data_IF_383870265987
#
_entry.id   IF_383870265987
#
_cell.length_a   1.000
_cell.length_b   1.000
_cell.length_c   1.000
_cell.angle_alpha   90.00
_cell.angle_beta   90.00
_cell.angle_gamma   90.00
#
_symmetry.space_group_name_H-M   'P 1'
#
loop_
_entity.id
_entity.type
_entity.pdbx_description
1 polymer ?
#
# COMPACT_ATOMS: atom_id res chain seq x y z
N UNK A 1 36.63 15.68 21.15
CA UNK A 1 36.02 14.30 20.92
C UNK A 1 34.30 14.32 20.49
N UNK A 2 33.70 14.63 21.49
CA UNK A 2 32.02 14.65 21.82
C UNK A 2 31.76 14.87 20.31
N UNK A 3 32.71 16.60 20.05
CA UNK A 3 32.16 17.60 18.97
C UNK A 3 32.14 16.83 17.35
N UNK A 4 33.49 15.96 17.46
CA UNK A 4 33.83 14.82 16.27
C UNK A 4 33.08 14.31 16.42
N UNK A 5 32.50 13.43 17.31
CA UNK A 5 31.70 12.13 16.95
C UNK A 5 30.38 12.85 16.80
N UNK A 6 29.85 13.91 16.84
CA UNK A 6 28.43 14.67 16.86
C UNK A 6 28.37 14.86 15.16
N UNK A 7 29.63 15.42 14.74
CA UNK A 7 29.83 15.77 13.22
C UNK A 7 29.37 14.66 12.39
N UNK A 8 30.67 13.42 12.99
CA UNK A 8 30.86 12.54 11.69
C UNK A 8 29.33 11.38 12.03
N UNK A 9 28.51 11.28 13.24
CA UNK A 9 27.20 11.00 13.15
C UNK A 9 26.51 11.85 12.31
N UNK A 10 26.57 13.12 12.25
CA UNK A 10 25.78 13.82 11.32
C UNK A 10 26.21 13.43 9.71
N UNK A 11 27.28 13.00 9.80
CA UNK A 11 27.66 12.82 7.94
C UNK A 11 27.63 11.40 7.57
N UNK A 12 27.19 10.59 8.67
CA UNK A 12 27.28 9.12 8.34
C UNK A 12 25.98 9.25 8.47
N UNK A 13 24.55 10.23 9.16
CA UNK A 13 24.12 10.19 8.87
C UNK A 13 23.26 10.89 7.04
N UNK A 14 23.60 11.36 6.81
CA UNK A 14 24.02 12.02 5.67
C UNK A 14 24.11 11.22 4.20
N UNK A 15 25.24 10.25 4.94
CA UNK A 15 25.57 8.75 3.89
C UNK A 15 24.72 8.14 4.13
N UNK A 16 23.68 7.52 5.45
CA UNK A 16 23.07 6.55 4.98
C UNK A 16 21.85 7.24 4.36
N UNK A 17 21.14 8.30 4.48
CA UNK A 17 20.07 8.94 3.39
C UNK A 17 20.42 9.03 2.05
N UNK A 18 21.89 8.76 1.58
CA UNK A 18 21.97 9.16 -0.01
C UNK A 18 21.98 7.32 -0.33
N UNK A 19 22.36 6.39 0.68
CA UNK A 19 22.18 5.15 0.14
C UNK A 19 20.81 4.82 0.17
N UNK A 20 19.98 5.33 0.85
CA UNK A 20 18.79 4.22 1.10
C UNK A 20 17.99 5.28 -0.49
N UNK A 21 18.55 6.04 -0.92
CA UNK A 21 17.90 6.94 -1.81
C UNK A 21 18.02 5.94 -3.13
N UNK A 22 19.37 5.17 -3.12
CA UNK A 22 19.65 4.60 -4.18
C UNK A 22 19.01 2.65 -4.18
N UNK A 23 19.00 3.02 -2.82
CA UNK A 23 18.77 1.29 -2.32
C UNK A 23 17.48 0.60 -3.27
N UNK A 24 17.64 -0.52 -3.45
CA UNK A 24 16.57 -1.54 -4.46
C UNK A 24 14.47 -1.07 -3.70
N UNK A 25 15.11 -1.00 -2.56
CA UNK A 25 13.72 -0.37 -2.39
C UNK A 25 12.85 0.70 -2.35
N UNK A 26 14.00 1.96 -3.33
CA UNK A 26 13.08 2.88 -3.79
C UNK A 26 12.66 2.40 -5.16
N UNK A 27 13.38 1.50 -5.82
CA UNK A 27 13.58 0.94 -7.38
C UNK A 27 12.24 0.55 -7.31
N UNK A 28 11.94 -0.71 -6.44
CA UNK A 28 10.47 -1.26 -6.20
C UNK A 28 9.91 -0.22 -5.95
N UNK A 29 9.41 0.88 -5.26
CA UNK A 29 7.84 1.53 -5.35
C UNK A 29 7.99 2.47 -6.44
N UNK A 30 8.93 3.10 -7.02
CA UNK A 30 9.06 3.50 -8.75
C UNK A 30 8.56 2.32 -9.60
N UNK A 31 8.14 1.26 -9.76
CA UNK A 31 8.24 0.30 -10.80
C UNK A 31 6.83 -0.18 -10.23
N UNK A 32 6.49 0.33 -9.20
CA UNK A 32 5.34 -0.47 -8.64
C UNK A 32 4.19 0.48 -9.21
N UNK A 33 3.28 -1.16 -9.66
CA UNK A 33 1.88 -1.11 -10.61
C UNK A 33 0.98 -2.24 -9.75
N UNK A 34 -0.06 -1.11 -9.38
CA UNK A 34 -1.34 -2.16 -8.91
C UNK A 34 -2.36 -1.93 -9.80
N UNK A 35 -2.17 -3.46 -10.12
CA UNK A 35 -3.27 -3.72 -11.95
C UNK A 35 -4.46 -2.90 -10.97
N UNK A 36 -4.82 -2.27 -12.73
CA UNK A 36 -6.35 -1.38 -12.85
C UNK A 36 -7.43 -2.32 -12.71
N UNK A 37 -8.88 -1.75 -12.63
CA UNK A 37 -9.97 -2.83 -13.03
C UNK A 37 -10.18 -3.50 -13.82
N UNK A 38 -9.63 -2.94 -14.89
CA UNK A 38 -9.50 -3.67 -16.15
C UNK A 38 -8.88 -4.91 -16.29
N UNK A 39 -7.26 -4.91 -15.77
CA UNK A 39 -6.34 -5.54 -16.13
C UNK A 39 -6.72 -7.22 -14.77
N UNK A 40 -7.89 -7.10 -13.38
CA UNK A 40 -8.07 -8.03 -12.93
C UNK A 40 -8.94 -8.71 -13.76
N UNK A 41 -8.81 -10.28 -13.38
CA UNK A 41 -9.55 -11.40 -14.11
C UNK A 41 -10.86 -10.59 -14.16
N UNK A 42 -11.52 -11.15 -15.23
CA UNK A 42 -12.89 -10.98 -15.61
C UNK A 42 -13.44 -12.50 -15.66
N UNK A 43 -13.35 -13.18 -14.64
CA UNK A 43 -14.32 -14.32 -14.61
C UNK A 43 -14.29 -14.54 -13.39
N UNK A 44 -15.00 -16.09 -12.74
CA UNK A 44 -15.45 -16.15 -11.64
C UNK A 44 -14.68 -16.91 -11.34
N UNK A 45 -13.90 -16.39 -9.93
CA UNK A 45 -12.91 -16.79 -8.99
C UNK A 45 -13.25 -17.93 -7.90
N UNK A 46 -12.23 -18.73 -7.58
CA UNK A 46 -12.03 -19.47 -6.35
C UNK A 46 -11.47 -18.49 -4.87
N UNK A 47 -11.39 -18.74 -3.96
CA UNK A 47 -11.50 -18.34 -2.76
C UNK A 47 -9.91 -18.50 -3.13
N UNK A 48 -8.91 -19.46 -3.36
CA UNK A 48 -7.23 -19.35 -3.57
C UNK A 48 -6.82 -18.97 -4.58
N UNK A 49 -7.56 -18.47 -5.79
CA UNK A 49 -6.87 -17.73 -6.66
C UNK A 49 -7.19 -16.46 -6.05
N UNK A 50 -8.55 -16.07 -5.30
CA UNK A 50 -8.52 -14.55 -5.03
C UNK A 50 -7.47 -13.79 -4.03
N UNK A 51 -6.94 -15.03 -3.09
CA UNK A 51 -5.56 -15.24 -2.52
C UNK A 51 -4.86 -14.64 -3.03
N UNK A 52 -4.08 -15.39 -4.26
CA UNK A 52 -3.07 -15.22 -4.79
C UNK A 52 -2.60 -14.34 -5.60
N UNK A 53 -3.81 -13.38 -6.68
CA UNK A 53 -3.73 -12.31 -7.10
C UNK A 53 -3.57 -11.47 -5.85
N UNK A 54 -3.88 -11.02 -4.29
CA UNK A 54 -3.87 -10.04 -3.53
C UNK A 54 -2.60 -10.42 -2.95
N UNK A 55 -2.04 -11.38 -2.86
CA UNK A 55 -0.79 -11.48 -2.38
C UNK A 55 0.23 -10.88 -3.43
N UNK A 56 0.31 -11.84 -4.86
CA UNK A 56 1.22 -10.50 -5.86
C UNK A 56 0.70 -9.35 -6.21
N UNK A 57 -0.36 -8.84 -5.79
CA UNK A 57 -0.27 -7.16 -6.01
C UNK A 57 0.13 -6.49 -5.04
N UNK A 58 0.18 -7.14 -3.83
CA UNK A 58 0.47 -6.25 -2.51
C UNK A 58 2.20 -6.91 -2.28
N UNK A 59 2.74 -7.66 -2.97
CA UNK A 59 3.65 -8.37 -2.04
C UNK A 59 4.79 -7.17 -1.58
N UNK A 60 4.86 -6.21 -2.78
CA UNK A 60 6.45 -5.62 -2.30
C UNK A 60 5.48 -4.64 -0.70
N UNK A 61 4.77 -4.84 -0.23
CA UNK A 61 4.54 -4.27 1.30
C UNK A 61 4.55 -5.05 2.60
N UNK A 62 4.67 -6.70 1.78
CA UNK A 62 4.93 -7.82 2.40
C UNK A 62 6.59 -7.51 3.61
N UNK A 63 6.28 -7.68 4.84
CA UNK A 63 7.54 -7.79 5.46
C UNK A 63 7.76 -9.23 6.02
N UNK A 64 9.28 -9.64 6.01
CA UNK A 64 9.20 -10.62 6.80
C UNK A 64 8.80 -11.53 8.00
N UNK A 65 8.28 -10.74 8.70
CA UNK A 65 7.33 -11.16 9.77
C UNK A 65 5.58 -10.70 9.65
N UNK A 66 5.48 -10.92 8.63
CA UNK A 66 3.96 -10.95 8.47
C UNK A 66 4.02 -12.13 7.45
N UNK A 67 3.05 -13.23 8.09
CA UNK A 67 3.06 -14.48 7.35
C UNK A 67 2.00 -14.27 5.86
N UNK A 68 0.91 -13.55 6.05
CA UNK A 68 -0.05 -13.07 5.08
C UNK A 68 -0.78 -12.15 4.66
N UNK A 69 -0.42 -11.29 3.98
CA UNK A 69 -1.10 -9.82 3.83
C UNK A 69 -2.83 -10.34 3.68
N UNK A 70 -3.69 -11.27 3.45
CA UNK A 70 -4.60 -11.55 3.56
C UNK A 70 -4.84 -13.40 3.76
N UNK A 71 -6.39 -13.92 4.96
CA UNK A 71 -6.36 -14.75 4.80
C UNK A 71 -7.59 -15.65 4.73
N UNK A 72 -8.06 -16.91 4.21
CA UNK A 72 -9.16 -17.28 4.36
C UNK A 72 -10.12 -16.57 5.33
N UNK A 73 -9.85 -16.95 6.44
CA UNK A 73 -10.56 -16.36 7.63
C UNK A 73 -10.67 -15.09 7.67
N UNK A 74 -9.84 -13.94 7.34
CA UNK A 74 -10.17 -12.42 6.98
C UNK A 74 -11.64 -12.11 6.07
N UNK A 75 -11.00 -13.01 4.70
CA UNK A 75 -12.22 -12.65 3.43
C UNK A 75 -13.49 -12.94 4.15
N UNK A 76 -13.93 -14.15 5.11
CA UNK A 76 -15.26 -14.79 5.41
C UNK A 76 -15.38 -13.88 6.58
N UNK A 77 -14.79 -13.28 7.23
CA UNK A 77 -14.68 -12.30 8.39
C UNK A 77 -15.55 -10.84 7.57
N UNK A 78 -14.64 -10.35 6.56
CA UNK A 78 -15.28 -9.15 5.62
C UNK A 78 -16.90 -9.17 5.32
N UNK A 79 -16.88 -10.43 4.83
CA UNK A 79 -18.10 -10.91 4.39
C UNK A 79 -19.56 -11.00 5.47
N UNK A 80 -19.00 -11.58 6.51
CA UNK A 80 -19.98 -11.82 7.32
C UNK A 80 -20.24 -10.49 8.42
N UNK A 81 -19.31 -9.14 8.12
CA UNK A 81 -19.74 -7.83 8.64
C UNK A 81 -20.17 -6.93 7.76
N UNK A 82 -20.25 -7.48 6.39
CA UNK A 82 -20.88 -6.60 5.17
C UNK A 82 -20.22 -6.10 4.84
N UNK A 83 -18.96 -5.94 4.73
CA UNK A 83 -17.96 -5.08 4.57
C UNK A 83 -17.56 -5.30 2.84
N UNK A 84 -18.02 -6.62 2.19
CA UNK A 84 -17.85 -6.85 1.19
C UNK A 84 -18.95 -7.45 0.58
N UNK A 85 -19.84 -7.49 -0.23
CA UNK A 85 -20.83 -9.01 -0.85
C UNK A 85 -20.94 -9.94 -0.86
N UNK A 86 -21.59 -10.64 -0.51
CA UNK A 86 -21.27 -12.54 -0.28
C UNK A 86 -21.25 -12.82 -1.74
N UNK A 87 -20.42 -13.22 -1.80
CA UNK A 87 -20.17 -14.37 -3.26
C UNK A 87 -21.24 -15.43 -3.39
N UNK A 88 -21.37 -15.06 -4.99
CA UNK A 88 -22.60 -16.58 -5.23
C UNK A 88 -21.88 -17.81 -5.46
N UNK A 89 -22.31 -18.49 -5.01
CA UNK A 89 -21.95 -19.93 -5.17
C UNK A 89 -20.51 -20.13 -4.62
N UNK A 90 -19.81 -19.49 -3.94
CA UNK A 90 -18.39 -19.22 -3.11
C UNK A 90 -17.65 -18.66 -4.70
N UNK A 91 -18.07 -17.94 -5.97
CA UNK A 91 -17.53 -17.51 -7.14
C UNK A 91 -17.18 -15.61 -6.44
N UNK A 92 -16.08 -15.61 -6.78
CA UNK A 92 -15.50 -14.19 -6.34
C UNK A 92 -15.36 -13.19 -7.67
N UNK A 93 -16.19 -12.83 -7.87
CA UNK A 93 -15.89 -11.58 -9.14
C UNK A 93 -14.96 -10.56 -9.08
N UNK A 94 -14.27 -9.25 -10.18
CA UNK A 94 -13.45 -8.77 -10.28
C UNK A 94 -13.51 -7.42 -9.18
N UNK A 95 -15.08 -7.64 -9.38
CA UNK A 95 -15.35 -6.35 -7.61
C UNK A 95 -14.82 -6.79 -6.32
N UNK A 96 -15.15 -8.20 -6.33
CA UNK A 96 -14.99 -9.06 -4.98
C UNK A 96 -13.10 -8.28 -4.55
N UNK A 97 -12.63 -8.53 -5.47
CA UNK A 97 -10.95 -8.89 -6.07
C UNK A 97 -10.70 -7.15 -5.45
N UNK A 98 -11.01 -6.21 -6.23
CA UNK A 98 -10.77 -4.85 -6.36
C UNK A 98 -11.29 -4.38 -4.84
N UNK A 99 -11.71 -4.39 -3.91
CA UNK A 99 -12.64 -4.75 -2.40
C UNK A 99 -11.53 -4.97 -1.58
N UNK A 100 -11.25 -6.37 -1.82
CA UNK A 100 -10.18 -6.71 -1.17
C UNK A 100 -8.70 -6.25 -1.13
N UNK A 101 -8.39 -6.09 -2.45
CA UNK A 101 -6.95 -5.08 -2.63
C UNK A 101 -7.40 -4.05 -1.57
N UNK A 102 -8.00 -3.05 -1.73
CA UNK A 102 -8.36 -1.53 -0.41
C UNK A 102 -8.33 -1.89 0.79
N UNK A 103 -9.08 -2.72 1.25
CA UNK A 103 -8.93 -3.27 2.37
C UNK A 103 -7.57 -4.00 3.27
N UNK A 104 -7.09 -4.75 2.35
CA UNK A 104 -5.84 -5.39 2.34
C UNK A 104 -4.91 -4.18 2.68
N UNK A 105 -5.07 -3.20 1.83
CA UNK A 105 -3.99 -2.21 1.81
C UNK A 105 -4.58 -1.29 3.20
N UNK A 106 -5.56 -0.85 3.22
CA UNK A 106 -5.77 0.02 4.63
C UNK A 106 -6.07 -0.44 5.44
N UNK A 107 -6.35 -1.59 6.24
CA UNK A 107 -6.23 -3.02 7.20
C UNK A 107 -5.33 -1.97 8.33
N UNK A 108 -3.76 -2.11 7.58
CA UNK A 108 -2.72 -1.99 7.96
C UNK A 108 -2.49 -0.48 8.95
N UNK A 109 -3.67 0.31 8.66
CA UNK A 109 -3.93 1.67 9.10
C UNK A 109 -5.15 2.09 9.80
N UNK A 110 -6.28 1.60 9.31
CA UNK A 110 -7.69 1.67 9.89
C UNK A 110 -8.07 0.73 10.47
N UNK A 111 -9.01 0.32 10.77
CA UNK A 111 -10.01 -0.35 11.38
C UNK A 111 -10.95 -0.70 10.37
N UNK A 112 -11.58 -2.31 10.26
CA UNK A 112 -12.23 -2.44 9.26
C UNK A 112 -13.68 -1.47 9.48
N UNK A 113 -14.24 -1.24 10.78
CA UNK A 113 -15.38 -0.64 10.65
C UNK A 113 -14.66 0.55 9.58
N UNK A 114 -13.91 1.67 9.89
CA UNK A 114 -13.20 2.66 9.26
C UNK A 114 -13.11 2.74 8.08
N UNK A 115 -12.89 1.17 7.64
CA UNK A 115 -12.86 1.09 6.04
C UNK A 115 -13.96 0.81 5.68
N UNK A 116 -14.87 0.16 6.08
CA UNK A 116 -16.51 -0.07 5.70
C UNK A 116 -16.95 1.44 5.59
N UNK A 117 -17.02 2.14 6.08
CA UNK A 117 -17.52 3.43 5.94
C UNK A 117 -17.42 4.06 4.66
N UNK A 118 -15.58 4.07 4.38
CA UNK A 118 -14.87 4.66 3.32
C UNK A 118 -15.32 3.89 2.00
N UNK A 119 -15.76 2.51 2.08
CA UNK A 119 -16.22 1.41 0.59
C UNK A 119 -17.59 2.04 0.72
N UNK A 120 -18.65 2.03 1.93
CA UNK A 120 -19.89 2.13 1.72
C UNK A 120 -20.78 4.04 1.43
N UNK A 121 -19.65 4.68 1.75
CA UNK A 121 -20.27 6.06 1.56
C UNK A 121 -19.77 7.06 0.21
N UNK A 122 -18.78 5.99 -0.20
CA UNK A 122 -18.13 6.45 -1.97
C UNK A 122 -19.46 6.32 -2.95
N UNK A 123 -19.44 7.67 -4.10
CA UNK A 123 -20.47 7.81 -4.63
C UNK A 123 -20.23 7.14 -6.44
N UNK A 124 -18.98 6.63 -6.65
CA UNK A 124 -18.64 6.43 -7.71
C UNK A 124 -19.24 4.61 -7.92
N UNK A 125 -19.08 4.06 -9.28
CA UNK A 125 -19.22 3.05 -9.46
C UNK A 125 -17.41 2.66 -9.53
N UNK A 126 -17.61 0.79 -9.08
CA UNK A 126 -16.67 -0.01 -8.18
C UNK A 126 -14.98 0.56 -9.52
N UNK A 127 -15.42 0.34 -10.76
CA UNK A 127 -14.53 0.33 -11.42
C UNK A 127 -13.62 1.75 -11.12
N UNK A 128 -14.65 2.96 -11.34
CA UNK A 128 -13.67 4.45 -10.93
C UNK A 128 -13.09 4.26 -9.56
N UNK A 129 -13.52 4.11 -8.42
CA UNK A 129 -13.53 3.98 -7.49
C UNK A 129 -11.82 3.17 -6.95
N UNK A 130 -12.38 2.18 -7.84
CA UNK A 130 -10.67 1.35 -7.35
C UNK A 130 -9.93 1.68 -8.02
N UNK A 131 -9.98 2.32 -9.61
CA UNK A 131 -8.93 2.92 -10.09
C UNK A 131 -7.95 4.38 -9.67
N UNK A 132 -9.15 4.90 -9.20
CA UNK A 132 -9.17 6.45 -8.38
C UNK A 132 -8.13 5.80 -6.74
N UNK A 133 -8.54 4.59 -6.65
CA UNK A 133 -7.80 4.24 -5.15
C UNK A 133 -6.07 3.47 -5.84
N UNK A 134 -5.94 2.88 -6.73
CA UNK A 134 -4.94 2.37 -7.31
C UNK A 134 -4.10 3.88 -7.86
N UNK A 135 -4.14 4.53 -8.44
CA UNK A 135 -3.54 5.89 -9.10
C UNK A 135 -3.03 6.68 -7.59
N UNK A 136 -3.93 6.91 -6.65
CA UNK A 136 -3.38 8.09 -5.62
C UNK A 136 -2.69 7.23 -4.60
N UNK A 137 -2.83 5.93 -4.73
CA UNK A 137 -1.58 4.53 -3.72
C UNK A 137 -0.31 4.78 -4.36
N UNK A 138 -0.45 4.63 -5.66
CA UNK A 138 1.00 5.01 -6.29
C UNK A 138 1.43 6.24 -5.94
N UNK A 139 0.82 7.10 -6.60
CA UNK A 139 1.35 8.59 -6.37
C UNK A 139 1.56 8.85 -5.10
N UNK A 140 1.15 8.73 -4.34
CA UNK A 140 1.16 8.97 -2.65
C UNK A 140 2.59 8.09 -1.92
N UNK A 141 2.94 6.66 -2.28
CA UNK A 141 4.46 6.30 -2.35
C UNK A 141 5.38 6.45 -3.23
N UNK A 142 5.43 7.51 -4.13
CA UNK A 142 6.10 7.93 -4.74
C UNK A 142 6.48 9.15 -4.09
N UNK A 143 5.60 9.93 -4.14
CA UNK A 143 5.78 11.60 -3.48
C UNK A 143 6.47 11.03 -1.67
N UNK A 144 6.13 10.22 -1.05
CA UNK A 144 6.61 9.62 -0.03
C UNK A 144 7.71 9.20 0.07
N UNK A 145 8.55 8.61 -0.74
CA UNK A 145 9.51 7.85 -0.68
C UNK A 145 10.91 9.16 -1.50
N UNK A 146 10.62 9.58 -2.67
CA UNK A 146 11.50 10.69 -3.44
C UNK A 146 10.99 11.90 -3.31
N UNK A 147 9.80 12.38 -2.47
CA UNK A 147 9.34 13.71 -2.56
C UNK A 147 9.31 14.65 -4.10
N UNK A 148 9.43 14.51 -5.30
CA UNK A 148 9.00 14.71 -6.43
C UNK A 148 8.21 13.55 -7.13
N UNK A 149 6.50 14.50 -7.46
CA UNK A 149 5.72 13.53 -8.47
C UNK A 149 5.15 14.89 -8.97
N UNK A 150 6.24 14.73 -10.87
CA UNK A 150 5.09 15.33 -11.86
C UNK A 150 3.59 15.26 -11.49
N UNK A 151 3.13 15.96 -10.92
CA UNK A 151 1.59 16.31 -10.63
C UNK A 151 0.93 17.00 -11.85
N UNK A 152 0.65 16.32 -13.32
CA UNK A 152 -0.30 16.83 -14.24
C UNK A 152 -1.51 16.99 -13.28
N UNK A 153 -1.89 18.39 -12.94
CA UNK A 153 -2.47 19.38 -12.54
C UNK A 153 -3.89 18.94 -12.47
N UNK A 154 -4.29 17.96 -13.55
CA UNK A 154 -5.71 18.21 -14.33
C UNK A 154 -6.27 17.32 -13.75
N UNK A 155 -5.77 15.64 -12.87
CA UNK A 155 -6.76 14.84 -12.28
C UNK A 155 -6.92 15.09 -10.79
N UNK A 156 -5.85 15.80 -10.31
CA UNK A 156 -6.16 16.10 -9.02
C UNK A 156 -7.22 16.86 -8.29
N UNK A 157 -7.77 17.91 -9.19
CA UNK A 157 -8.98 18.85 -9.06
C UNK A 157 -10.22 17.85 -8.32
N UNK A 158 -10.60 17.16 -8.89
CA UNK A 158 -11.26 16.14 -8.56
C UNK A 158 -11.44 15.54 -7.37
N UNK A 159 -10.27 14.96 -6.99
CA UNK A 159 -10.25 14.04 -5.91
C UNK A 159 -10.73 14.67 -4.63
N UNK A 160 -10.34 16.38 -4.30
CA UNK A 160 -10.01 16.97 -3.02
C UNK A 160 -11.56 17.59 -2.28
N UNK A 161 -12.39 17.71 -3.70
CA UNK A 161 -13.69 18.52 -3.36
C UNK A 161 -14.89 18.09 -2.21
N UNK A 162 -14.85 16.52 -2.18
CA UNK A 162 -15.58 15.83 -1.52
C UNK A 162 -14.64 15.01 -0.30
N UNK A 163 -15.61 15.21 0.74
CA UNK A 163 -15.19 14.79 2.34
C UNK A 163 -14.67 13.15 2.39
N UNK A 164 -15.35 12.50 1.08
CA UNK A 164 -15.22 11.07 1.31
C UNK A 164 -13.98 10.65 0.49
N UNK A 165 -13.07 11.57 -0.51
CA UNK A 165 -12.06 11.41 -0.94
C UNK A 165 -10.76 12.09 -0.51
N UNK A 166 -11.05 12.87 0.74
CA UNK A 166 -10.45 13.51 1.48
C UNK A 166 -9.83 12.24 2.67
N UNK A 167 -11.26 11.77 2.77
CA UNK A 167 -11.16 10.48 4.04
C UNK A 167 -9.69 9.81 3.23
N UNK A 168 -10.27 8.95 2.08
CA UNK A 168 -9.29 8.10 1.47
C UNK A 168 -8.38 8.51 0.77
N UNK A 169 -7.67 9.63 0.47
CA UNK A 169 -6.88 10.21 0.09
C UNK A 169 -5.84 10.38 1.69
N UNK A 170 -6.03 10.80 2.21
CA UNK A 170 -5.21 10.92 4.02
C UNK A 170 -5.10 9.71 4.40
N UNK A 171 -6.38 8.18 4.17
CA UNK A 171 -5.93 7.15 4.56
C UNK A 171 -4.38 6.40 3.64
N UNK A 172 -4.66 6.69 2.50
CA UNK A 172 -3.45 6.11 1.48
C UNK A 172 -2.46 6.78 1.99
N UNK A 173 -1.84 7.90 2.54
CA UNK A 173 -0.72 8.78 2.52
C UNK A 173 -0.64 8.00 4.14
N UNK A 174 -1.15 7.54 4.97
CA UNK A 174 -0.88 6.83 6.09
C UNK A 174 -0.65 6.08 6.05
N UNK A 175 -1.32 5.15 5.19
CA UNK A 175 -0.56 3.85 4.48
C UNK A 175 0.77 3.92 4.01
N UNK A 176 1.34 4.92 2.63
CA UNK A 176 2.24 5.06 2.57
C UNK A 176 3.32 5.99 2.99
N UNK A 177 3.06 6.10 3.95
CA UNK A 177 3.86 6.80 5.26
C UNK A 177 4.43 5.72 6.12
N UNK A 178 3.36 4.38 6.65
CA UNK A 178 3.85 3.24 7.42
C UNK A 178 4.65 2.31 6.43
N UNK A 179 4.38 2.31 5.30
CA UNK A 179 5.56 1.61 4.74
C UNK A 179 7.00 2.62 4.54
N UNK A 180 7.13 3.56 4.51
CA UNK A 180 8.41 4.28 4.13
C UNK A 180 9.35 3.71 5.70
N UNK A 181 8.80 4.18 6.73
CA UNK A 181 9.09 3.70 8.11
C UNK A 181 9.49 2.32 7.86
N UNK A 182 8.89 1.13 7.90
CA UNK A 182 8.77 0.19 7.22
C UNK A 182 10.48 -0.11 6.88
N UNK A 183 9.96 0.54 5.37
CA UNK A 183 11.77 0.33 4.40
C UNK A 183 12.81 0.67 5.11
N UNK A 184 12.83 1.95 5.44
CA UNK A 184 13.74 2.80 6.68
C UNK A 184 14.27 1.52 7.97
N UNK A 185 13.71 0.89 8.24
CA UNK A 185 13.98 0.20 9.26
C UNK A 185 14.56 -1.11 8.28
N UNK A 186 13.73 -1.65 7.66
CA UNK A 186 14.59 -3.02 6.93
C UNK A 186 16.09 -2.39 6.71
N UNK A 187 15.84 -1.29 5.59
CA UNK A 187 17.13 -0.97 5.65
C UNK A 187 18.21 -0.50 5.70
N UNK A 188 17.95 -0.23 7.44
CA UNK A 188 18.94 -0.52 8.66
C UNK A 188 19.67 -1.13 9.15
N UNK A 189 18.68 -2.28 9.33
CA UNK A 189 19.00 -3.61 9.69
C UNK A 189 20.04 -4.63 8.71
N UNK A 190 19.54 -3.87 7.92
CA UNK A 190 20.60 -5.13 6.41
C UNK A 190 22.12 -4.05 6.22
N UNK A 191 21.74 -3.04 6.87
CA UNK A 191 23.12 -2.44 6.79
C UNK A 191 24.30 -2.77 8.49
N UNK A 192 23.24 -3.09 9.26
CA UNK A 192 23.98 -3.29 10.51
C UNK A 192 24.57 -4.86 10.22
N UNK A 193 23.75 -5.64 9.62
CA UNK A 193 24.03 -7.22 9.33
C UNK A 193 25.75 -6.93 8.58
N UNK A 194 25.55 -6.01 7.39
CA UNK A 194 26.67 -6.19 6.70
C UNK A 194 28.02 -5.70 7.19
N UNK A 195 27.83 -4.76 8.30
CA UNK A 195 28.89 -4.20 8.84
C UNK A 195 29.48 -5.36 9.97
N UNK A 196 28.59 -5.89 10.62
CA UNK A 196 28.71 -6.80 11.64
C UNK A 196 29.83 -8.09 10.67
N UNK A 197 29.52 -8.21 9.76
CA UNK A 197 30.22 -9.42 8.83
C UNK A 197 32.24 -8.70 8.21
N UNK A 198 31.86 -7.15 8.06
CA UNK A 198 33.55 -6.95 7.91
C UNK A 198 34.25 -6.77 8.98
N UNK A 199 33.71 -7.14 10.20
CA UNK A 199 34.60 -7.30 11.14
C UNK A 199 35.08 -8.77 11.47
#
# INVERSE_FOLDING_TARGET
>A
VKFLNKRLNIYIKELINLDFKDSHYIKEILDFHLPRFDELPNIDLYMDQVLSIIENSLSIFSSENEENIITKSMINNYVKQNVIEKPFKKRYKRFHVSYLIIISTLKRVLSISEISKIINNQDYEVEEFYNMFCYELERSLKYTFVGEVDCDNTENKLIEDNIHNKILVASIRAFSNKVYVQKLIEFNEEEQKETLFKE
#
